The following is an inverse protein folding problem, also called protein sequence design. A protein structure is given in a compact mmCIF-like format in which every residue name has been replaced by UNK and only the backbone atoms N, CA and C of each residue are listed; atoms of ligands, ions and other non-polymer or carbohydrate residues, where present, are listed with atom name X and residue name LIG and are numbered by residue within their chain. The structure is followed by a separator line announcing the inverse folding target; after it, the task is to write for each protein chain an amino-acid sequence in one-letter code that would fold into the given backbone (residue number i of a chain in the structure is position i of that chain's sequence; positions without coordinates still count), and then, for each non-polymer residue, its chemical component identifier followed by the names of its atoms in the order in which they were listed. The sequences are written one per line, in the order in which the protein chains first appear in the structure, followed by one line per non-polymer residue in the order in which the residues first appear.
data_IF_432179968658
#
_entry.id   IF_432179968658
#
_cell.length_a   1.000
_cell.length_b   1.000
_cell.length_c   1.000
_cell.angle_alpha   90.00
_cell.angle_beta   90.00
_cell.angle_gamma   90.00
#
_symmetry.space_group_name_H-M   'P 1'
#
loop_
_entity.id
_entity.type
_entity.pdbx_description
1 polymer ?
#
# COMPACT_ATOMS: atom_id res chain seq x y z
N UNK A 1 -5.00 -7.53 -13.70
CA UNK A 1 -5.11 -8.56 -14.32
C UNK A 1 -4.39 -8.60 -15.18
N UNK A 2 -4.50 -8.03 -16.04
CA UNK A 2 -3.79 -7.65 -18.18
C UNK A 2 -1.99 -7.63 -17.25
N UNK A 3 -2.04 -6.93 -16.45
CA UNK A 3 -0.17 -6.70 -15.76
C UNK A 3 -0.02 -7.83 -16.00
N UNK A 4 -0.45 -8.41 -14.97
CA UNK A 4 -0.13 -10.23 -14.05
C UNK A 4 0.24 -11.03 -15.07
N UNK A 5 -0.68 -11.66 -15.84
CA UNK A 5 -0.43 -12.15 -17.40
C UNK A 5 0.79 -12.37 -18.16
N UNK A 6 0.49 -10.53 -18.33
CA UNK A 6 1.94 -10.00 -19.31
C UNK A 6 3.23 -10.28 -18.44
N UNK A 7 3.21 -9.89 -17.12
CA UNK A 7 4.40 -10.25 -16.78
C UNK A 7 4.83 -11.59 -16.21
N UNK A 8 3.88 -12.24 -16.79
CA UNK A 8 4.05 -14.10 -16.57
C UNK A 8 4.64 -14.59 -17.85
N UNK A 9 3.87 -14.17 -18.78
CA UNK A 9 4.52 -14.39 -20.55
C UNK A 9 5.79 -13.62 -20.38
N UNK A 10 6.40 -12.36 -19.84
CA UNK A 10 7.76 -11.51 -20.09
C UNK A 10 8.79 -12.51 -18.99
N UNK A 11 8.31 -13.24 -18.25
CA UNK A 11 9.25 -14.15 -17.40
C UNK A 11 9.44 -13.76 -15.69
N UNK A 12 8.97 -12.04 -15.82
CA UNK A 12 9.51 -11.53 -14.62
C UNK A 12 9.09 -12.44 -13.10
N UNK A 13 10.35 -12.40 -12.25
CA UNK A 13 10.39 -13.13 -11.00
C UNK A 13 9.45 -12.92 -9.56
N UNK A 14 8.81 -11.32 -9.50
CA UNK A 14 8.05 -10.99 -9.02
C UNK A 14 7.43 -9.99 -8.98
N UNK A 15 6.47 -9.79 -8.36
CA UNK A 15 5.18 -7.99 -8.89
C UNK A 15 5.28 -7.40 -7.38
N UNK A 16 5.13 -5.93 -7.71
CA UNK A 16 4.68 -4.92 -6.59
C UNK A 16 3.59 -4.44 -6.67
N UNK A 17 2.75 -4.87 -5.37
CA UNK A 17 1.17 -3.60 -5.78
C UNK A 17 1.54 -2.27 -5.29
N UNK A 18 1.63 -0.98 -6.10
CA UNK A 18 1.98 -0.04 -5.83
C UNK A 18 0.80 0.95 -5.44
N UNK A 19 -0.31 0.52 -4.82
CA UNK A 19 -1.03 1.32 -4.62
C UNK A 19 -1.29 0.97 -2.98
N UNK A 20 -1.59 2.17 -2.34
CA UNK A 20 -2.18 2.09 -0.68
C UNK A 20 -3.18 0.98 -0.43
N UNK A 21 -4.39 1.11 -1.29
CA UNK A 21 -5.71 0.43 -0.59
C UNK A 21 -5.88 -1.11 -1.28
N UNK A 22 -4.44 -1.40 -1.99
CA UNK A 22 -4.10 -2.80 -2.53
C UNK A 22 -5.34 -3.28 -3.04
N UNK A 23 -6.05 -2.87 -3.91
CA UNK A 23 -7.61 -3.18 -4.20
C UNK A 23 -6.62 -4.26 -5.84
N UNK A 24 -7.31 -5.35 -5.28
CA UNK A 24 -7.09 -6.69 -5.99
C UNK A 24 -5.64 -7.75 -5.83
N UNK A 25 -5.14 -6.95 -5.11
CA UNK A 25 -4.14 -7.98 -4.07
C UNK A 25 -4.30 -9.30 -4.19
N UNK A 26 -5.36 -9.76 -3.68
CA UNK A 26 -6.14 -11.01 -3.65
C UNK A 26 -6.11 -11.83 -4.41
N UNK A 27 -6.82 -10.80 -5.64
CA UNK A 27 -6.67 -11.33 -7.29
C UNK A 27 -5.62 -11.51 -7.58
N UNK A 28 -4.57 -10.83 -7.77
CA UNK A 28 -3.10 -10.72 -8.36
C UNK A 28 -2.16 -12.28 -7.37
N UNK A 29 -2.17 -12.14 -6.25
CA UNK A 29 -1.95 -13.82 -5.55
C UNK A 29 -2.69 -15.18 -6.20
N UNK A 30 -3.69 -14.88 -6.23
CA UNK A 30 -4.53 -16.29 -6.67
C UNK A 30 -4.53 -16.52 -8.31
N UNK A 31 -4.09 -15.61 -8.92
CA UNK A 31 -3.57 -15.61 -10.78
C UNK A 31 -2.32 -15.85 -10.57
N UNK A 32 -1.30 -14.97 -9.90
CA UNK A 32 0.41 -15.01 -9.92
C UNK A 32 1.11 -16.83 -9.70
N UNK A 33 1.56 -17.28 -10.58
CA UNK A 33 2.82 -18.10 -10.34
C UNK A 33 4.08 -17.51 -9.82
N UNK A 34 4.10 -16.23 -9.18
CA UNK A 34 5.52 -15.91 -8.71
C UNK A 34 5.02 -14.92 -7.55
N UNK A 35 5.75 -14.47 -6.63
CA UNK A 35 4.69 -13.72 -5.62
C UNK A 35 4.77 -12.59 -6.08
N UNK A 36 3.65 -12.38 -5.40
CA UNK A 36 3.08 -10.48 -5.36
C UNK A 36 3.11 -9.79 -4.00
N UNK A 37 3.68 -9.08 -3.66
CA UNK A 37 4.01 -8.39 -2.06
C UNK A 37 3.28 -6.86 -2.51
N UNK A 38 2.78 -6.08 -1.73
CA UNK A 38 2.10 -4.78 -1.62
C UNK A 38 3.40 -4.11 -1.03
N UNK A 39 3.50 -2.74 -1.53
CA UNK A 39 4.32 -1.68 -0.85
C UNK A 39 3.84 -1.33 1.01
N UNK A 40 2.43 -1.14 0.63
CA UNK A 40 1.91 -0.88 2.17
C UNK A 40 2.29 -2.01 3.35
N UNK A 41 2.21 -3.35 2.89
CA UNK A 41 2.94 -4.39 3.83
C UNK A 41 4.30 -4.16 4.02
N UNK A 42 4.71 -3.91 2.97
CA UNK A 42 6.41 -4.10 3.05
C UNK A 42 7.07 -2.97 4.13
N UNK A 43 6.57 -1.71 3.68
CA UNK A 43 6.21 -0.44 4.29
C UNK A 43 6.15 -0.65 5.87
N UNK A 44 5.05 -1.44 6.73
CA UNK A 44 4.55 -1.92 8.17
C UNK A 44 6.00 -2.94 8.46
N UNK A 45 6.43 -3.70 7.67
CA UNK A 45 7.42 -4.60 7.94
C UNK A 45 8.80 -3.97 8.51
N UNK A 46 8.93 -2.81 7.14
CA UNK A 46 10.48 -2.03 7.07
C UNK A 46 10.33 -0.96 8.78
N UNK A 47 9.08 -0.82 8.59
CA UNK A 47 8.60 0.32 10.17
C UNK A 47 8.77 -0.45 11.36
N UNK A 48 9.24 -1.81 11.34
CA UNK A 48 8.65 -2.63 12.44
C UNK A 48 10.20 -3.25 13.34
N UNK A 49 10.98 -2.89 11.72
CA UNK A 49 12.46 -3.19 12.17
C UNK A 49 12.78 -1.87 13.01
N UNK A 50 12.73 -0.95 12.04
CA UNK A 50 13.56 0.43 13.14
C UNK A 50 13.08 0.90 14.01
N UNK A 51 11.61 0.53 14.50
CA UNK A 51 10.88 1.46 15.77
C UNK A 51 9.67 0.15 16.23
N UNK A 52 9.78 0.67 17.70
CA UNK A 52 8.87 -0.28 18.47
C UNK A 52 7.47 0.15 17.57
N UNK A 53 6.89 1.33 17.37
CA UNK A 53 5.64 1.55 16.72
C UNK A 53 5.77 2.23 15.39
N UNK A 54 4.78 2.54 14.77
CA UNK A 54 4.83 3.38 13.54
C UNK A 54 3.19 4.33 13.32
N UNK A 55 3.43 5.29 12.87
CA UNK A 55 2.26 6.08 12.27
C UNK A 55 1.89 6.10 10.75
N UNK A 56 1.14 5.78 10.27
CA UNK A 56 1.33 6.12 8.52
C UNK A 56 0.18 7.38 8.38
N UNK A 57 0.93 8.30 7.39
CA UNK A 57 0.48 9.68 6.94
C UNK A 57 -0.01 9.21 5.05
N UNK A 58 -1.07 9.76 4.72
CA UNK A 58 -1.98 9.58 3.87
C UNK A 58 -2.53 10.58 3.02
N UNK A 59 -3.14 10.58 1.83
CA UNK A 59 -3.60 11.47 0.92
C UNK A 59 -4.68 11.78 1.59
N UNK A 60 -5.78 11.28 1.36
CA UNK A 60 -7.15 11.75 1.56
C UNK A 60 -7.64 10.81 2.66
N UNK A 61 -8.37 11.40 3.90
CA UNK A 61 -9.00 11.08 5.25
C UNK A 61 -9.84 9.89 4.85
N UNK A 62 -10.54 9.51 4.03
CA UNK A 62 -11.67 8.62 3.46
C UNK A 62 -10.74 6.99 3.13
N UNK A 63 -9.46 6.71 3.35
CA UNK A 63 -8.65 5.95 3.13
C UNK A 63 -8.12 5.27 4.90
N UNK A 64 -8.90 5.91 5.69
CA UNK A 64 -8.69 6.03 7.03
C UNK A 64 -9.00 3.81 7.37
N UNK A 65 -9.94 4.05 6.72
CA UNK A 65 -10.41 2.42 7.24
C UNK A 65 -9.72 1.18 6.58
N UNK A 66 -9.43 1.84 5.23
CA UNK A 66 -7.84 0.81 4.32
C UNK A 66 -7.06 1.12 4.99
N UNK A 67 -6.61 1.70 5.74
CA UNK A 67 -5.68 1.88 6.31
C UNK A 67 -5.73 0.73 7.56
N UNK A 68 -6.32 0.88 8.38
CA UNK A 68 -6.52 0.38 9.85
C UNK A 68 -6.99 -1.57 9.34
N UNK A 69 -7.97 -1.34 7.93
CA UNK A 69 -7.70 -2.89 8.15
C UNK A 69 -6.41 -3.84 7.52
N UNK A 70 -5.93 -3.27 6.36
CA UNK A 70 -4.54 -3.45 6.03
C UNK A 70 -3.71 -3.58 7.49
N UNK A 71 -3.52 -2.87 8.32
CA UNK A 71 -2.54 -3.26 9.38
C UNK A 71 -3.75 -4.19 10.47
N UNK A 72 -4.30 -4.37 10.44
CA UNK A 72 -5.21 -5.35 11.13
C UNK A 72 -4.70 -6.99 9.85
N UNK A 73 -5.12 -6.78 9.15
CA UNK A 73 -4.86 -8.14 7.94
C UNK A 73 -3.02 -8.15 8.40
N UNK A 74 -2.15 -7.61 8.40
CA UNK A 74 -0.91 -7.71 8.60
C UNK A 74 -0.48 -7.95 9.80
N UNK A 75 -0.91 -8.32 10.53
CA UNK A 75 -1.10 -8.10 11.83
C UNK A 75 -0.60 -6.99 12.78
N UNK A 76 -0.23 -6.09 12.13
CA UNK A 76 0.72 -4.56 12.92
C UNK A 76 -0.27 -4.32 13.82
N UNK A 77 -1.19 -4.14 14.13
CA UNK A 77 -2.54 -3.69 15.10
C UNK A 77 -1.42 -3.30 16.46
N UNK A 78 -1.10 -3.53 17.11
CA UNK A 78 -0.19 -3.24 18.19
C UNK A 78 1.22 -2.69 18.11
N UNK A 79 1.47 -2.17 17.29
CA UNK A 79 2.44 -1.61 16.32
C UNK A 79 2.44 -0.03 15.82
N UNK A 80 0.52 -0.35 14.91
CA UNK A 80 -0.11 0.95 15.01
C UNK A 80 -0.09 1.97 16.29
N UNK A 81 0.25 3.25 15.64
CA UNK A 81 -0.17 4.27 16.86
C UNK A 81 -1.48 5.40 16.02
N UNK A 82 -1.59 5.59 15.22
CA UNK A 82 -2.29 6.47 14.50
C UNK A 82 -2.33 6.47 12.63
N UNK A 83 -3.02 7.34 12.04
CA UNK A 83 -3.15 7.40 11.12
C UNK A 83 -3.30 9.29 10.94
N UNK A 84 -2.33 9.73 9.51
CA UNK A 84 -2.71 11.06 9.66
C UNK A 84 -3.07 10.87 8.49
N UNK A 85 -4.28 12.23 7.51
CA UNK A 85 -4.45 12.81 6.77
C UNK A 85 -4.12 13.77 6.23
N UNK A 86 -3.61 14.07 5.41
CA UNK A 86 -2.84 15.30 4.63
C UNK A 86 -4.48 16.12 3.69
N UNK A 87 -5.27 15.23 3.46
CA UNK A 87 -6.48 15.95 2.73
C UNK A 87 -6.06 16.60 1.69
N UNK A 88 -5.25 16.20 0.44
CA UNK A 88 -4.64 16.49 -0.61
C UNK A 88 -4.78 14.93 -1.07
N UNK A 89 -5.41 15.36 -2.76
CA UNK A 89 -5.55 13.88 -3.76
C UNK A 89 -4.33 14.06 -4.04
N UNK A 90 -4.33 12.57 -4.42
CA UNK A 90 -3.08 11.82 -4.79
C UNK A 90 -2.51 12.30 -6.12
N UNK A 91 -3.44 13.02 -7.33
CA UNK A 91 -2.74 13.52 -8.26
C UNK A 91 -2.70 14.78 -7.97
N UNK A 92 -2.64 15.57 -7.25
CA UNK A 92 -2.27 16.48 -6.62
C UNK A 92 -0.53 16.86 -6.36
N UNK A 93 -0.40 15.74 -5.52
CA UNK A 93 0.89 15.66 -5.34
C UNK A 93 2.15 15.67 -6.49
N UNK A 94 1.38 15.25 -7.69
CA UNK A 94 2.34 14.54 -8.42
C UNK A 94 2.54 16.13 -9.17
N UNK A 95 1.64 16.82 -9.66
CA UNK A 95 1.19 18.21 -10.02
C UNK A 95 1.80 19.32 -9.61
N UNK A 96 2.05 19.51 -7.61
CA UNK A 96 2.20 20.39 -6.98
C UNK A 96 1.14 21.11 -6.89
N UNK A 97 0.06 20.81 -7.36
CA UNK A 97 -1.54 21.69 -7.72
C UNK A 97 -1.64 22.39 -5.96
N UNK A 98 -1.02 21.24 -4.66
CA UNK A 98 -1.40 21.89 -3.50
C UNK A 98 -0.44 23.02 -3.05
N UNK A 99 0.29 23.64 -3.71
CA UNK A 99 1.08 24.90 -2.98
C UNK A 99 0.32 26.01 -3.58
N UNK A 100 -1.06 25.94 -4.34
CA UNK A 100 -2.34 26.93 -4.52
C UNK A 100 -3.10 26.86 -3.88
N UNK A 101 -3.17 25.81 -3.21
CA UNK A 101 -4.39 25.53 -1.84
C UNK A 101 -3.89 26.05 -0.53
#
# INVERSE_FOLDING_TARGET
MKEIVKAQTEGFDTRISACLDETGLDAACTMAAKPVTAIVEASFHAASLVAHSFCVVTTLSRLASVIEDNIRRYGFANRFRCGYAINIPALALETGAFEKI
#
